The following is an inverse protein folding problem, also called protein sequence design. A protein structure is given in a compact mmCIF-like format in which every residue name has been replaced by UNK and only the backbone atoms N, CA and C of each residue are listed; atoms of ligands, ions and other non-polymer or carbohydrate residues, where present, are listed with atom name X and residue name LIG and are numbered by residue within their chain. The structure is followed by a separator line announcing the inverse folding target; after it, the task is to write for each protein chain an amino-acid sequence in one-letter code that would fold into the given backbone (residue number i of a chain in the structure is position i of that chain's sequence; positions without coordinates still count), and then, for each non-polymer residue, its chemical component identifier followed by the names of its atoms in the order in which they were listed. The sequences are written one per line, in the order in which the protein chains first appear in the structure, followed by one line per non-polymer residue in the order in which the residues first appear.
data_IF_581924424834
#
_entry.id   IF_581924424834
#
_cell.length_a   1.000
_cell.length_b   1.000
_cell.length_c   1.000
_cell.angle_alpha   90.00
_cell.angle_beta   90.00
_cell.angle_gamma   90.00
#
_symmetry.space_group_name_H-M   'P 1'
#
loop_
_entity.id
_entity.type
_entity.pdbx_description
1 polymer ?
#
# COMPACT_ATOMS: atom_id res chain seq x y z
N UNK A 1 79.50 -19.06 45.08
CA UNK A 1 79.34 -17.87 44.34
C UNK A 1 79.80 -17.94 43.03
N UNK A 2 78.87 -18.06 42.03
CA UNK A 2 77.71 -16.79 40.85
C UNK A 2 78.62 -15.97 40.71
N UNK A 3 78.79 -16.24 39.69
CA UNK A 3 77.83 -15.38 38.55
C UNK A 3 79.14 -14.92 37.53
N UNK A 4 78.46 -14.95 36.04
CA UNK A 4 79.15 -14.21 34.66
C UNK A 4 78.76 -15.66 33.78
N UNK A 5 78.89 -14.88 32.19
CA UNK A 5 78.02 -15.44 31.36
C UNK A 5 78.28 -15.63 30.07
N UNK A 6 77.64 -15.32 29.42
CA UNK A 6 77.32 -15.69 28.32
C UNK A 6 78.50 -17.40 26.92
N UNK A 7 77.93 -17.96 26.39
CA UNK A 7 78.12 -18.60 25.39
C UNK A 7 76.67 -19.72 25.10
N UNK A 8 76.61 -19.20 23.69
CA UNK A 8 75.09 -19.04 22.84
C UNK A 8 74.74 -20.59 22.33
N UNK A 9 73.37 -20.51 23.05
CA UNK A 9 72.75 -21.98 22.30
C UNK A 9 72.48 -21.74 20.84
N UNK A 10 72.66 -22.97 20.24
CA UNK A 10 72.81 -23.47 18.84
C UNK A 10 70.62 -22.98 18.53
N UNK A 11 70.78 -22.32 17.42
CA UNK A 11 69.59 -21.94 16.28
C UNK A 11 69.03 -23.37 16.06
N UNK A 12 67.62 -23.72 16.86
CA UNK A 12 66.43 -24.23 16.71
C UNK A 12 66.28 -24.57 15.21
N UNK A 13 66.35 -25.44 14.61
CA UNK A 13 66.32 -25.53 13.00
C UNK A 13 65.10 -25.13 12.58
N UNK A 14 65.10 -24.40 11.37
CA UNK A 14 63.58 -23.63 10.98
C UNK A 14 63.04 -24.74 10.43
N UNK A 15 61.62 -24.79 10.92
CA UNK A 15 60.74 -25.41 10.75
C UNK A 15 60.20 -25.25 8.98
N UNK A 16 60.65 -26.00 8.10
CA UNK A 16 60.27 -25.37 6.81
C UNK A 16 58.97 -25.22 6.85
N UNK A 17 58.60 -24.23 5.47
CA UNK A 17 57.01 -24.29 5.53
C UNK A 17 56.51 -25.23 4.92
N UNK A 18 55.90 -25.72 5.54
CA UNK A 18 55.06 -26.96 5.21
C UNK A 18 54.68 -26.90 4.19
N UNK A 19 54.63 -28.02 3.36
CA UNK A 19 54.03 -28.08 1.68
C UNK A 19 52.72 -27.88 1.97
N UNK A 20 52.45 -26.75 1.23
CA UNK A 20 50.70 -26.77 1.03
C UNK A 20 50.22 -28.35 0.70
N UNK A 21 49.69 -28.50 1.73
CA UNK A 21 48.85 -30.19 1.00
C UNK A 21 47.97 -29.86 0.25
N UNK A 22 47.43 -30.34 -1.41
CA UNK A 22 46.91 -30.13 -2.10
C UNK A 22 45.49 -30.15 -1.55
N UNK A 23 44.42 -29.22 -1.90
CA UNK A 23 43.28 -29.08 -1.52
C UNK A 23 42.56 -30.52 -1.87
N UNK A 24 41.99 -31.23 -1.11
CA UNK A 24 41.12 -32.28 -1.43
C UNK A 24 39.64 -32.13 -1.37
N UNK A 25 38.96 -31.55 -1.24
CA UNK A 25 37.76 -31.43 -1.71
C UNK A 25 37.40 -30.16 -2.06
N UNK A 26 36.37 -29.86 -2.97
CA UNK A 26 35.75 -28.14 -3.34
C UNK A 26 34.73 -28.09 -3.21
N UNK A 27 34.14 -27.07 -2.19
CA UNK A 27 32.72 -26.44 -2.16
C UNK A 27 32.24 -25.60 -2.69
N UNK A 28 32.02 -24.88 -3.63
CA UNK A 28 31.25 -24.09 -4.89
C UNK A 28 30.03 -23.49 -4.40
N UNK A 29 30.07 -22.11 -3.61
CA UNK A 29 28.78 -21.68 -3.41
C UNK A 29 28.18 -20.73 -4.40
N UNK A 30 27.41 -20.38 -5.29
CA UNK A 30 26.57 -19.55 -6.09
C UNK A 30 25.65 -18.66 -5.31
N UNK A 31 25.98 -17.09 -5.54
CA UNK A 31 24.58 -16.65 -5.14
C UNK A 31 24.09 -16.69 -6.62
N UNK A 32 22.37 -16.66 -6.33
CA UNK A 32 21.74 -15.87 -7.53
C UNK A 32 20.60 -14.81 -6.94
N UNK A 33 20.32 -14.04 -7.16
CA UNK A 33 19.42 -12.85 -7.37
C UNK A 33 17.95 -13.35 -7.95
N UNK A 34 16.84 -13.53 -7.14
CA UNK A 34 15.74 -14.12 -7.90
C UNK A 34 15.07 -12.29 -8.55
N UNK A 35 14.10 -12.50 -9.46
CA UNK A 35 13.42 -11.11 -9.93
C UNK A 35 12.23 -10.61 -9.25
N UNK A 36 12.63 -9.14 -8.88
CA UNK A 36 11.30 -8.68 -7.96
C UNK A 36 10.50 -9.39 -7.83
N UNK A 37 9.54 -9.53 -9.18
CA UNK A 37 8.35 -9.80 -9.40
C UNK A 37 7.86 -11.52 -8.70
N UNK A 38 8.88 -12.36 -8.38
CA UNK A 38 8.68 -13.68 -7.94
C UNK A 38 7.76 -13.82 -6.78
N UNK A 39 7.24 -14.62 -6.02
CA UNK A 39 6.90 -14.99 -5.10
C UNK A 39 7.29 -15.81 -4.28
N UNK A 40 6.91 -16.49 -3.02
CA UNK A 40 7.05 -17.76 -2.27
C UNK A 40 8.66 -18.23 -2.62
N UNK A 41 9.00 -19.46 -2.93
CA UNK A 41 10.14 -19.84 -3.26
C UNK A 41 10.30 -19.99 -4.98
N UNK A 42 9.95 -18.91 -5.96
CA UNK A 42 9.88 -18.91 -7.47
C UNK A 42 10.90 -18.16 -7.55
N UNK A 43 11.90 -19.09 -7.90
CA UNK A 43 13.26 -18.40 -8.41
C UNK A 43 13.49 -18.23 -10.26
N UNK A 44 12.50 -18.26 -10.79
CA UNK A 44 12.29 -18.35 -11.90
C UNK A 44 13.07 -16.92 -12.47
N UNK A 45 14.15 -16.82 -13.44
CA UNK A 45 15.21 -16.05 -14.16
C UNK A 45 15.61 -15.68 -13.22
N UNK A 46 16.39 -16.36 -11.90
CA UNK A 46 17.57 -15.88 -11.02
C UNK A 46 18.78 -15.98 -11.47
N UNK A 47 19.38 -15.01 -11.37
CA UNK A 47 20.70 -14.36 -12.30
C UNK A 47 22.01 -14.72 -11.13
N UNK A 48 23.10 -14.92 -11.36
CA UNK A 48 24.11 -14.84 -10.83
C UNK A 48 24.60 -13.50 -10.26
N UNK A 49 25.15 -13.47 -8.74
CA UNK A 49 25.34 -11.94 -8.08
C UNK A 49 26.45 -11.54 -7.31
N UNK A 50 27.31 -11.10 -7.92
CA UNK A 50 28.45 -10.62 -7.85
C UNK A 50 28.74 -9.75 -6.08
N UNK A 51 29.83 -9.58 -5.19
CA UNK A 51 29.40 -8.63 -4.15
C UNK A 51 29.19 -9.52 -2.84
N UNK A 52 28.47 -11.08 -2.70
CA UNK A 52 27.76 -11.46 -1.75
C UNK A 52 29.31 -12.37 -0.79
N UNK A 53 28.90 -12.22 0.62
CA UNK A 53 30.21 -12.54 1.47
C UNK A 53 29.29 -13.92 1.74
N UNK A 54 30.22 -14.87 1.67
CA UNK A 54 30.30 -16.25 2.68
C UNK A 54 31.16 -16.59 3.49
N UNK A 55 31.14 -16.79 4.57
CA UNK A 55 32.09 -17.38 5.69
C UNK A 55 31.82 -18.81 5.75
N UNK A 56 32.54 -19.85 5.32
CA UNK A 56 32.67 -21.26 5.80
C UNK A 56 33.43 -21.15 7.31
N UNK A 57 33.08 -22.20 8.23
CA UNK A 57 33.38 -22.66 9.27
C UNK A 57 33.45 -24.06 9.00
N UNK A 58 34.27 -24.44 10.32
CA UNK A 58 33.97 -26.19 10.48
C UNK A 58 33.99 -26.29 12.01
N UNK A 59 32.75 -27.37 12.52
CA UNK A 59 33.11 -28.16 13.67
C UNK A 59 34.14 -29.30 13.89
N UNK A 60 34.94 -30.13 12.69
CA UNK A 60 35.22 -30.79 12.54
C UNK A 60 37.22 -30.28 12.95
N UNK A 61 37.95 -30.54 13.81
CA UNK A 61 39.04 -30.15 13.94
C UNK A 61 40.15 -30.09 12.88
N UNK A 62 41.01 -29.49 12.95
CA UNK A 62 41.79 -29.33 11.46
C UNK A 62 41.58 -29.63 10.28
N UNK A 63 40.40 -29.40 9.87
CA UNK A 63 40.46 -28.73 8.56
C UNK A 63 41.21 -27.50 8.16
N UNK A 64 41.98 -27.48 7.17
CA UNK A 64 42.83 -26.46 6.54
C UNK A 64 41.58 -25.89 5.63
N UNK A 65 41.73 -24.61 5.30
CA UNK A 65 41.07 -23.66 4.24
C UNK A 65 40.14 -22.77 5.28
N UNK A 66 39.47 -23.33 6.15
CA UNK A 66 38.87 -22.95 7.38
C UNK A 66 39.37 -22.37 8.17
N UNK A 67 38.29 -21.24 9.28
CA UNK A 67 37.69 -20.29 8.58
C UNK A 67 38.34 -19.59 7.59
N UNK A 68 37.14 -19.66 6.74
CA UNK A 68 37.78 -18.43 5.47
C UNK A 68 36.63 -17.51 5.09
N UNK A 69 36.20 -16.25 4.58
CA UNK A 69 35.44 -15.43 4.35
C UNK A 69 35.75 -15.19 2.75
N UNK A 70 34.88 -15.52 1.84
CA UNK A 70 35.07 -15.01 0.51
C UNK A 70 33.71 -13.90 0.10
N UNK A 71 34.47 -13.35 -1.19
CA UNK A 71 33.05 -12.26 -1.79
C UNK A 71 33.05 -12.92 -3.61
N UNK A 72 31.73 -13.43 -3.64
CA UNK A 72 31.40 -13.78 -5.29
C UNK A 72 31.96 -12.39 -6.09
N UNK A 73 32.52 -12.91 -7.03
CA UNK A 73 32.77 -12.04 -8.38
C UNK A 73 31.49 -12.11 -9.66
N UNK A 74 31.66 -12.08 -10.55
CA UNK A 74 30.47 -11.68 -11.52
C UNK A 74 30.01 -12.79 -11.70
N UNK A 75 30.75 -14.19 -12.04
CA UNK A 75 30.05 -15.16 -11.88
C UNK A 75 29.07 -15.84 -10.67
N UNK A 76 29.34 -14.88 -9.85
CA UNK A 76 28.42 -15.02 -8.68
C UNK A 76 28.59 -16.24 -7.96
N UNK A 77 29.90 -16.93 -7.93
CA UNK A 77 30.34 -17.97 -7.35
C UNK A 77 31.46 -18.02 -5.99
N UNK A 78 31.85 -18.55 -5.04
CA UNK A 78 33.30 -18.12 -4.30
C UNK A 78 33.53 -19.96 -4.06
N UNK A 79 34.16 -20.31 -3.62
CA UNK A 79 34.80 -21.88 -3.91
C UNK A 79 35.53 -21.93 -2.21
N UNK A 80 35.47 -22.98 -1.45
CA UNK A 80 36.31 -23.51 -0.31
C UNK A 80 36.95 -24.20 -0.98
N UNK A 81 38.21 -24.48 -0.85
CA UNK A 81 39.00 -25.13 -1.28
C UNK A 81 39.93 -25.96 0.08
N UNK A 82 39.12 -27.24 0.68
CA UNK A 82 39.66 -27.63 1.33
C UNK A 82 40.58 -28.68 2.29
N UNK A 83 41.08 -28.94 2.90
CA UNK A 83 42.28 -29.71 2.96
C UNK A 83 41.32 -30.92 4.47
N UNK A 84 41.91 -32.25 4.62
CA UNK A 84 41.20 -33.22 5.15
C UNK A 84 42.60 -33.53 6.88
N UNK A 85 41.91 -33.46 7.74
CA UNK A 85 42.82 -34.57 8.60
C UNK A 85 43.01 -35.59 8.27
N UNK A 86 44.39 -36.43 8.50
CA UNK A 86 44.87 -37.31 8.06
C UNK A 86 43.51 -38.81 8.25
N UNK A 87 43.07 -38.85 9.20
CA UNK A 87 42.27 -39.88 9.36
C UNK A 87 40.84 -39.63 9.26
N UNK A 88 40.33 -38.24 8.92
CA UNK A 88 39.23 -37.89 8.57
C UNK A 88 38.52 -38.41 7.11
N UNK A 89 37.38 -38.98 6.80
CA UNK A 89 37.18 -38.95 5.63
C UNK A 89 36.23 -38.56 5.29
N UNK A 90 35.33 -37.74 6.28
CA UNK A 90 33.93 -36.80 5.84
C UNK A 90 34.33 -35.62 7.01
N UNK A 91 33.84 -34.29 6.86
CA UNK A 91 34.22 -33.47 7.84
C UNK A 91 32.67 -32.39 7.63
N UNK A 92 32.23 -31.51 8.97
CA UNK A 92 30.99 -30.96 8.99
C UNK A 92 31.49 -29.72 8.49
N UNK A 93 31.04 -29.33 7.18
CA UNK A 93 31.11 -27.89 6.97
C UNK A 93 29.60 -26.64 7.19
N UNK A 94 30.03 -25.80 7.82
CA UNK A 94 28.94 -24.78 7.71
C UNK A 94 29.04 -23.47 7.41
N UNK A 95 28.42 -23.39 6.24
CA UNK A 95 28.47 -22.18 5.34
C UNK A 95 27.06 -20.83 5.44
N UNK A 96 27.45 -19.62 6.08
CA UNK A 96 26.86 -18.64 6.39
C UNK A 96 27.44 -17.78 5.27
N UNK A 97 25.85 -17.33 5.13
CA UNK A 97 26.26 -15.65 4.11
C UNK A 97 25.92 -14.58 5.03
N UNK A 98 26.66 -13.46 4.38
CA UNK A 98 26.43 -12.11 4.95
C UNK A 98 24.90 -11.40 4.65
N UNK A 99 24.11 -11.21 4.79
CA UNK A 99 22.63 -10.95 3.86
C UNK A 99 23.12 -9.39 3.81
N UNK A 100 22.58 -8.60 2.63
CA UNK A 100 22.81 -7.23 2.05
C UNK A 100 21.63 -6.86 2.73
N UNK A 101 21.94 -5.45 2.95
CA UNK A 101 20.31 -4.81 3.33
C UNK A 101 19.42 -4.54 1.61
N UNK A 102 18.20 -3.98 2.30
CA UNK A 102 17.15 -4.53 0.94
C UNK A 102 16.37 -6.10 0.45
N UNK A 103 17.57 -7.63 0.76
CA UNK A 103 17.09 -8.58 0.45
C UNK A 103 17.14 -9.34 1.51
N UNK A 104 16.07 -10.60 1.16
CA UNK A 104 15.62 -11.18 1.61
C UNK A 104 16.15 -13.20 1.04
N UNK A 105 16.38 -13.81 1.95
CA UNK A 105 16.47 -15.45 1.59
C UNK A 105 15.54 -15.81 1.13
N UNK A 106 15.63 -16.29 -0.46
CA UNK A 106 14.43 -17.49 -0.63
C UNK A 106 14.77 -19.12 0.27
N UNK A 107 14.54 -19.59 0.66
CA UNK A 107 14.81 -21.07 0.66
C UNK A 107 13.69 -21.85 -0.43
N UNK A 108 14.73 -23.02 -0.72
CA UNK A 108 13.62 -23.89 -1.14
C UNK A 108 13.62 -25.35 -0.86
N UNK A 109 12.35 -25.61 -0.55
CA UNK A 109 11.91 -27.03 0.23
C UNK A 109 12.24 -26.44 1.57
N UNK A 110 12.54 -25.30 1.72
CA UNK A 110 12.65 -24.72 3.50
C UNK A 110 14.06 -24.62 3.60
N UNK A 111 15.16 -25.26 2.76
CA UNK A 111 16.30 -25.03 2.76
C UNK A 111 16.80 -23.70 2.81
N UNK A 112 18.06 -23.37 3.05
CA UNK A 112 18.86 -21.83 2.75
C UNK A 112 19.81 -22.75 1.56
N UNK A 113 20.00 -23.55 1.56
CA UNK A 113 21.15 -23.61 0.14
C UNK A 113 20.55 -25.12 -0.83
N UNK A 114 20.47 -25.41 -1.94
CA UNK A 114 20.52 -26.19 -2.74
C UNK A 114 21.98 -26.42 -3.07
N UNK A 115 22.35 -27.81 -2.50
CA UNK A 115 23.47 -28.92 -2.87
C UNK A 115 23.27 -30.03 -3.76
N UNK A 116 24.68 -29.94 -4.77
CA UNK A 116 24.51 -31.55 -5.68
C UNK A 116 26.10 -31.77 -5.49
N UNK A 117 26.05 -32.86 -5.83
CA UNK A 117 27.58 -33.52 -6.06
C UNK A 117 28.38 -33.18 -7.16
N UNK A 118 29.11 -32.89 -7.68
CA UNK A 118 29.82 -33.33 -9.12
C UNK A 118 29.74 -31.83 -10.06
N UNK A 119 28.97 -30.89 -9.56
CA UNK A 119 28.81 -29.32 -9.85
C UNK A 119 27.90 -29.25 -11.09
N UNK A 120 26.89 -30.25 -11.15
CA UNK A 120 25.71 -29.64 -12.59
C UNK A 120 24.41 -29.47 -11.27
N UNK A 121 23.82 -28.75 -11.78
CA UNK A 121 22.46 -28.38 -11.08
C UNK A 121 21.57 -29.25 -11.60
N UNK A 122 20.85 -30.11 -11.15
CA UNK A 122 20.20 -31.41 -11.02
C UNK A 122 21.10 -32.88 -10.86
N UNK A 123 22.09 -32.55 -10.53
CA UNK A 123 22.75 -34.27 -9.90
C UNK A 123 22.44 -34.54 -8.84
N UNK A 124 23.26 -35.72 -8.02
CA UNK A 124 23.02 -36.50 -7.20
C UNK A 124 22.32 -35.44 -5.87
N UNK A 125 21.93 -34.91 -4.97
CA UNK A 125 21.27 -34.09 -3.89
C UNK A 125 22.22 -34.36 -3.01
N UNK A 126 23.05 -33.54 -2.24
CA UNK A 126 23.71 -33.74 -1.29
C UNK A 126 22.57 -32.60 0.12
N UNK A 127 21.81 -33.62 1.33
CA UNK A 127 21.41 -33.09 2.58
C UNK A 127 21.98 -31.59 3.12
N UNK A 128 21.38 -30.80 3.41
CA UNK A 128 21.84 -29.73 4.19
C UNK A 128 20.81 -29.56 5.14
N UNK A 129 21.30 -29.08 6.08
CA UNK A 129 20.60 -28.44 7.63
C UNK A 129 20.90 -27.03 7.64
N UNK A 130 19.70 -26.48 7.93
CA UNK A 130 19.61 -25.21 8.48
C UNK A 130 20.12 -24.82 9.76
N UNK A 131 21.43 -23.84 9.63
CA UNK A 131 22.54 -23.47 11.07
C UNK A 131 21.76 -22.49 11.46
N UNK A 132 21.22 -22.12 12.64
CA UNK A 132 20.76 -21.23 13.16
C UNK A 132 21.82 -20.86 14.46
N UNK A 133 22.98 -21.42 14.55
CA UNK A 133 23.83 -21.32 15.34
C UNK A 133 24.51 -20.05 15.35
N UNK A 134 24.77 -19.43 13.76
CA UNK A 134 25.20 -18.33 13.28
C UNK A 134 24.14 -16.96 13.57
N UNK A 135 24.23 -16.36 14.12
CA UNK A 135 23.30 -15.09 14.93
C UNK A 135 23.38 -14.61 13.66
N UNK A 136 22.18 -13.70 13.14
CA UNK A 136 21.47 -12.85 12.52
C UNK A 136 22.28 -13.35 10.54
N UNK A 137 22.50 -14.31 10.32
CA UNK A 137 23.08 -14.96 9.25
C UNK A 137 22.27 -16.17 9.07
N UNK A 138 21.80 -16.29 7.40
CA UNK A 138 21.21 -17.37 7.32
C UNK A 138 22.15 -18.56 6.83
N UNK A 139 22.32 -19.52 7.86
CA UNK A 139 23.49 -20.17 7.75
C UNK A 139 23.11 -21.82 6.65
N UNK A 140 23.94 -22.72 6.26
CA UNK A 140 23.72 -24.03 6.62
C UNK A 140 24.77 -25.21 6.31
N UNK A 141 24.32 -25.91 7.09
CA UNK A 141 25.61 -27.26 7.30
C UNK A 141 25.49 -28.78 6.61
N UNK A 142 26.32 -28.94 6.39
CA UNK A 142 26.70 -30.51 5.07
C UNK A 142 27.61 -31.39 5.55
N UNK A 143 27.49 -32.53 5.42
CA UNK A 143 28.87 -33.27 5.21
C UNK A 143 29.54 -33.22 4.03
N UNK A 144 30.71 -33.13 3.95
CA UNK A 144 31.73 -33.09 2.74
C UNK A 144 32.87 -34.15 2.64
N UNK A 145 32.61 -35.26 2.00
CA UNK A 145 33.42 -36.61 1.85
C UNK A 145 35.09 -35.67 1.07
N UNK A 146 36.04 -36.56 1.49
CA UNK A 146 37.04 -36.59 0.81
C UNK A 146 37.20 -36.74 -0.70
N UNK A 147 37.89 -35.76 -1.29
CA UNK A 147 38.21 -35.83 -2.54
C UNK A 147 36.21 -35.68 -3.66
N UNK A 148 35.43 -35.05 -2.59
CA UNK A 148 34.13 -34.54 -3.05
C UNK A 148 34.43 -32.75 -3.91
N UNK A 149 33.27 -33.20 -5.02
CA UNK A 149 33.28 -31.77 -5.41
C UNK A 149 31.87 -31.21 -5.00
N UNK A 150 31.29 -30.45 -4.55
CA UNK A 150 29.58 -30.17 -4.16
C UNK A 150 29.61 -28.27 -4.55
N UNK A 151 28.48 -28.45 -5.73
CA UNK A 151 27.82 -27.04 -5.76
C UNK A 151 26.77 -27.19 -4.84
N UNK A 152 26.51 -25.67 -4.37
CA UNK A 152 25.52 -24.98 -3.42
C UNK A 152 24.93 -23.92 -4.23
N UNK A 153 23.66 -23.83 -4.48
CA UNK A 153 23.14 -22.26 -4.90
C UNK A 153 22.48 -21.86 -3.81
N UNK A 154 22.71 -20.32 -3.69
CA UNK A 154 21.81 -19.39 -2.41
C UNK A 154 21.26 -18.64 -2.86
N UNK A 155 19.95 -18.49 -2.75
CA UNK A 155 18.60 -17.59 -3.71
C UNK A 155 18.36 -16.19 -2.81
N UNK A 156 18.60 -14.89 -3.00
CA UNK A 156 18.10 -13.96 -2.43
C UNK A 156 17.40 -13.39 -3.47
N UNK A 157 16.16 -12.54 -2.61
CA UNK A 157 15.23 -11.69 -3.25
C UNK A 157 15.30 -10.23 -3.06
N UNK A 158 15.43 -9.72 -3.69
CA UNK A 158 15.54 -8.36 -3.06
C UNK A 158 13.88 -7.79 -2.72
N UNK A 159 13.55 -7.22 -1.27
CA UNK A 159 12.29 -7.14 -0.31
C UNK A 159 11.33 -6.47 -1.05
N UNK A 160 10.79 -6.15 -1.54
CA UNK A 160 9.63 -5.92 -2.06
C UNK A 160 9.35 -3.79 -1.52
N UNK A 161 8.83 -2.82 -1.89
CA UNK A 161 8.68 -1.35 -1.29
C UNK A 161 7.54 -1.31 -2.09
N UNK A 162 6.23 -0.48 -1.01
CA UNK A 162 5.12 -0.05 -2.24
C UNK A 162 5.30 1.20 -1.59
N UNK A 163 4.70 2.71 -2.46
CA UNK A 163 4.73 3.62 -1.68
C UNK A 163 2.92 4.14 -2.60
N UNK A 164 2.46 5.16 -1.26
CA UNK A 164 0.82 5.43 -1.45
C UNK A 164 1.05 6.71 -0.81
N UNK A 165 0.86 7.38 -1.41
CA UNK A 165 0.30 9.14 -1.27
C UNK A 165 -0.87 9.71 -0.68
N UNK A 166 -1.31 9.48 0.51
CA UNK A 166 -2.48 10.59 0.72
C UNK A 166 -2.15 12.00 0.43
N UNK A 167 -3.75 12.75 0.36
CA UNK A 167 -3.53 14.27 0.19
C UNK A 167 -4.87 14.46 1.21
N UNK A 168 -4.32 15.91 1.79
CA UNK A 168 -4.99 16.38 2.62
C UNK A 168 -4.90 18.44 2.12
N UNK A 169 -5.61 19.11 2.32
CA UNK A 169 -6.27 20.12 1.86
C UNK A 169 -6.69 20.79 3.10
N UNK A 170 -6.14 22.23 3.18
CA UNK A 170 -6.58 23.38 4.76
C UNK A 170 -6.79 24.42 3.88
N UNK A 171 -8.07 24.44 3.73
CA UNK A 171 -8.70 25.84 3.14
C UNK A 171 -9.26 26.40 4.19
N UNK A 172 -9.21 28.03 4.39
CA UNK A 172 -9.58 29.22 5.31
C UNK A 172 -9.36 28.37 6.66
N UNK A 173 -8.57 27.57 7.14
CA UNK A 173 -8.51 26.80 8.10
C UNK A 173 -9.50 25.81 8.23
N UNK A 174 -10.06 25.36 7.32
CA UNK A 174 -11.14 23.87 7.25
C UNK A 174 -9.69 22.90 6.56
N UNK A 175 -9.80 21.88 7.60
CA UNK A 175 -9.17 20.21 6.70
C UNK A 175 -10.52 19.69 6.02
N UNK A 176 -10.34 19.08 4.94
CA UNK A 176 -10.70 18.48 4.17
C UNK A 176 -9.62 17.11 3.49
N UNK A 177 -10.26 16.20 3.47
CA UNK A 177 -9.75 15.06 2.50
C UNK A 177 -9.40 15.19 1.31
N UNK A 178 -9.16 14.96 0.18
CA UNK A 178 -8.73 14.85 -1.29
C UNK A 178 -10.15 14.73 -1.57
N UNK A 179 -10.91 13.51 -1.24
CA UNK A 179 -12.05 13.34 -2.02
C UNK A 179 -13.26 14.07 -1.75
N UNK A 180 -13.35 14.91 -0.43
CA UNK A 180 -14.55 15.18 -0.19
C UNK A 180 -13.89 17.62 -0.15
N UNK A 181 -12.43 17.52 -0.52
CA UNK A 181 -12.68 18.83 -1.09
C UNK A 181 -13.36 19.86 -2.07
N UNK A 182 -13.49 20.99 -1.86
CA UNK A 182 -14.49 22.16 -2.70
C UNK A 182 -13.66 21.89 -3.89
N UNK A 183 -14.80 21.97 -5.33
CA UNK A 183 -14.21 21.99 -6.25
C UNK A 183 -13.23 23.36 -6.69
N UNK A 184 -12.68 23.13 -7.74
CA UNK A 184 -11.57 24.21 -7.94
C UNK A 184 -10.08 24.52 -7.26
N UNK A 185 -10.05 23.20 -6.43
CA UNK A 185 -8.55 22.84 -5.84
C UNK A 185 -7.83 21.78 -6.25
N UNK A 186 -7.46 21.73 -7.68
CA UNK A 186 -6.97 20.70 -8.45
C UNK A 186 -5.29 20.43 -8.03
N UNK A 187 -4.71 19.09 -7.76
CA UNK A 187 -3.42 19.13 -7.58
C UNK A 187 -3.36 17.44 -8.63
N UNK A 188 -1.52 17.90 -9.16
CA UNK A 188 -1.27 16.99 -9.68
C UNK A 188 0.04 16.14 -8.99
N UNK A 189 0.26 15.05 -8.65
CA UNK A 189 0.85 14.08 -8.01
C UNK A 189 2.23 13.35 -8.78
N UNK A 190 3.11 14.06 -8.24
CA UNK A 190 3.99 13.20 -9.31
C UNK A 190 5.37 12.32 -8.53
N UNK A 191 5.79 11.03 -8.86
CA UNK A 191 6.05 10.43 -7.87
C UNK A 191 7.75 9.62 -8.71
N UNK A 192 8.94 10.13 -8.18
CA UNK A 192 10.31 9.47 -9.19
C UNK A 192 10.10 8.08 -9.25
N UNK A 193 10.62 6.56 -9.74
CA UNK A 193 10.84 5.17 -9.82
C UNK A 193 10.01 5.19 -10.05
N UNK A 194 9.60 3.25 -10.02
CA UNK A 194 10.65 2.78 -9.84
C UNK A 194 11.20 2.30 -10.54
N UNK A 195 13.12 2.10 -10.03
CA UNK A 195 13.98 2.59 -10.69
C UNK A 195 14.36 3.87 -10.37
N UNK A 196 15.12 3.82 -11.94
CA UNK A 196 15.63 5.10 -12.22
C UNK A 196 14.62 5.74 -13.48
N UNK A 197 13.26 5.44 -13.23
CA UNK A 197 12.11 6.05 -13.92
C UNK A 197 12.43 7.16 -13.59
N UNK A 198 12.21 8.64 -14.36
CA UNK A 198 11.90 9.52 -13.77
C UNK A 198 10.05 10.26 -13.17
N UNK A 199 10.37 11.33 -13.14
CA UNK A 199 8.78 12.18 -11.95
C UNK A 199 7.63 11.81 -13.32
N UNK A 200 6.99 10.52 -12.69
CA UNK A 200 5.30 10.41 -13.97
C UNK A 200 4.60 10.91 -12.55
N UNK A 201 2.95 11.23 -13.10
CA UNK A 201 1.91 11.23 -12.68
C UNK A 201 1.27 10.24 -12.05
N UNK A 202 0.98 10.62 -10.69
CA UNK A 202 0.36 9.18 -9.83
C UNK A 202 -1.14 9.40 -9.24
N UNK A 203 -2.08 8.83 -9.30
CA UNK A 203 -3.03 8.84 -8.78
C UNK A 203 -3.21 8.68 -6.87
N UNK A 204 -4.03 9.51 -6.49
CA UNK A 204 -3.35 9.77 -4.91
C UNK A 204 -4.40 8.87 -4.47
N UNK A 205 -3.86 8.12 -3.15
CA UNK A 205 -4.40 6.98 -2.08
C UNK A 205 -4.29 5.82 -3.00
N UNK A 206 -3.93 5.65 -3.84
CA UNK A 206 -3.48 4.32 -4.69
C UNK A 206 -1.91 3.92 -4.16
N UNK A 207 -1.55 2.94 -4.00
CA UNK A 207 -0.40 2.47 -3.76
C UNK A 207 0.51 1.91 -5.32
N UNK A 208 1.27 2.38 -5.32
CA UNK A 208 2.32 2.27 -6.70
C UNK A 208 3.34 0.71 -6.23
N UNK A 209 3.17 -0.07 -6.40
CA UNK A 209 4.25 -0.85 -6.24
C UNK A 209 5.94 -0.93 -7.24
N UNK A 210 6.48 -2.02 -7.42
CA UNK A 210 7.33 -2.19 -8.15
C UNK A 210 9.12 -1.81 -7.56
N UNK A 211 8.91 -1.35 -6.53
CA UNK A 211 9.98 -0.36 -5.47
C UNK A 211 10.32 -1.03 -4.76
N UNK A 212 12.10 -1.26 -4.33
CA UNK A 212 12.87 -2.18 -3.67
C UNK A 212 12.93 -1.15 -2.25
N UNK A 213 12.90 -2.02 -1.01
CA UNK A 213 13.80 -1.61 0.03
C UNK A 213 15.07 -0.49 0.27
N UNK A 214 15.12 0.53 0.68
CA UNK A 214 15.99 0.94 0.66
C UNK A 214 16.50 1.90 -0.71
N UNK A 215 15.47 1.90 -2.03
CA UNK A 215 15.37 2.79 -3.29
C UNK A 215 15.16 3.85 -2.40
N UNK A 216 15.32 5.28 -3.68
CA UNK A 216 14.65 6.52 -3.14
C UNK A 216 13.54 6.79 -3.79
N UNK A 217 12.35 7.27 -3.22
CA UNK A 217 11.32 8.01 -4.36
C UNK A 217 11.22 9.30 -3.59
N UNK A 218 11.16 10.08 -4.84
CA UNK A 218 10.76 11.77 -4.59
C UNK A 218 8.97 11.92 -5.15
N UNK A 219 8.88 12.62 -3.85
CA UNK A 219 7.32 12.54 -4.44
C UNK A 219 7.16 14.74 -4.66
N UNK A 220 6.50 14.80 -5.61
CA UNK A 220 6.19 16.72 -6.39
C UNK A 220 5.11 16.89 -6.64
N UNK A 221 4.62 18.16 -6.29
CA UNK A 221 3.18 18.08 -6.96
C UNK A 221 3.14 19.44 -7.62
N UNK A 222 2.27 19.61 -8.43
CA UNK A 222 1.78 21.16 -8.90
C UNK A 222 0.57 21.08 -8.33
N UNK A 223 0.02 22.40 -8.73
CA UNK A 223 -1.40 23.12 -7.82
C UNK A 223 -1.77 23.61 -9.42
N UNK A 224 -3.32 23.43 -9.47
CA UNK A 224 -3.91 24.12 -10.70
C UNK A 224 -5.25 24.98 -9.05
N UNK A 225 -5.53 26.37 -8.99
CA UNK A 225 -6.67 26.44 -8.13
C UNK A 225 -7.25 27.55 -9.62
N UNK A 226 -8.75 27.39 -9.50
CA UNK A 226 -9.55 27.86 -10.16
C UNK A 226 -9.83 29.51 -10.15
N UNK A 227 -9.65 29.75 -8.68
CA UNK A 227 -9.76 31.09 -8.37
C UNK A 227 -8.30 31.60 -7.95
N UNK A 228 -8.07 33.00 -9.11
CA UNK A 228 -6.46 33.21 -8.83
C UNK A 228 -6.48 34.20 -7.52
N UNK A 229 -7.66 34.54 -6.88
CA UNK A 229 -7.52 35.24 -5.74
C UNK A 229 -7.59 34.36 -4.28
N UNK A 230 -7.53 32.70 -4.24
CA UNK A 230 -6.60 32.24 -3.45
C UNK A 230 -5.29 32.14 -3.56
N UNK A 231 -4.52 32.08 -2.59
CA UNK A 231 -3.04 32.12 -2.18
C UNK A 231 -2.58 30.71 -1.98
N UNK A 232 -1.94 29.94 -1.97
CA UNK A 232 -1.33 28.49 -1.60
C UNK A 232 0.05 29.25 -0.28
N UNK A 233 -0.32 28.83 0.42
CA UNK A 233 0.10 29.03 2.07
C UNK A 233 1.22 28.55 2.10
N UNK A 234 1.05 27.01 2.22
CA UNK A 234 2.08 25.90 1.78
C UNK A 234 1.44 24.33 1.43
N UNK A 235 2.59 23.91 0.59
CA UNK A 235 2.63 22.26 0.05
C UNK A 235 4.19 21.55 0.72
N UNK A 236 3.47 20.63 1.58
CA UNK A 236 4.16 20.10 2.24
C UNK A 236 3.94 18.52 2.93
N UNK A 237 4.76 18.06 3.11
CA UNK A 237 4.15 16.71 3.53
C UNK A 237 4.78 16.34 4.76
N UNK A 238 3.21 15.79 5.37
CA UNK A 238 3.04 16.53 7.07
C UNK A 238 2.86 15.46 7.64
N UNK A 239 2.88 13.69 6.51
CA UNK A 239 3.02 12.35 7.66
C UNK A 239 3.78 11.78 7.08
N UNK A 240 4.36 10.52 7.31
CA UNK A 240 5.65 9.59 6.95
C UNK A 240 5.30 8.94 7.95
N UNK A 241 4.68 7.42 7.27
CA UNK A 241 4.05 6.01 8.19
C UNK A 241 3.43 6.21 9.22
N UNK A 242 2.33 7.57 9.55
CA UNK A 242 1.04 7.91 10.13
C UNK A 242 2.59 8.84 11.02
N UNK A 243 3.29 8.79 10.88
CA UNK A 243 4.37 9.84 11.91
C UNK A 243 4.51 11.13 11.21
N UNK A 244 4.22 12.19 12.19
CA UNK A 244 3.78 13.87 11.63
C UNK A 244 5.32 13.96 11.51
N UNK A 245 5.55 14.81 10.16
CA UNK A 245 6.30 15.51 9.86
C UNK A 245 6.07 16.85 9.00
N UNK A 246 7.22 17.90 9.34
CA UNK A 246 6.97 19.19 8.21
C UNK A 246 8.02 19.09 7.65
N UNK A 247 7.98 18.46 6.33
CA UNK A 247 8.87 18.47 5.19
C UNK A 247 8.75 19.51 3.99
N UNK A 248 9.08 20.12 3.18
CA UNK A 248 8.84 20.62 2.16
C UNK A 248 8.98 19.68 0.44
N UNK A 249 8.10 20.15 -0.41
CA UNK A 249 8.24 19.81 -1.53
C UNK A 249 9.19 20.47 -2.85
N UNK A 250 9.90 19.55 -3.41
CA UNK A 250 10.05 18.13 -3.64
C UNK A 250 10.50 17.05 -1.98
N UNK A 251 10.02 16.34 -2.38
CA UNK A 251 10.21 15.81 -0.55
C UNK A 251 11.24 14.22 -1.26
N UNK A 252 12.24 13.71 -0.96
CA UNK A 252 13.17 12.63 -1.02
C UNK A 252 12.91 11.64 -0.30
N UNK A 253 12.55 10.50 0.07
CA UNK A 253 12.26 9.53 1.08
C UNK A 253 13.25 8.17 0.58
N UNK A 254 13.91 7.84 1.67
CA UNK A 254 14.40 6.34 1.26
C UNK A 254 13.35 5.26 1.71
N UNK A 255 13.02 4.28 1.02
CA UNK A 255 11.91 3.37 1.01
C UNK A 255 12.10 1.86 2.31
N UNK A 256 11.32 1.76 3.30
CA UNK A 256 11.28 0.59 4.15
C UNK A 256 10.95 -0.50 2.79
N UNK A 257 11.01 -1.98 3.81
CA UNK A 257 10.20 -3.09 3.28
C UNK A 257 9.01 -2.62 3.32
N UNK A 258 8.14 -3.29 2.02
CA UNK A 258 6.94 -3.47 2.76
C UNK A 258 5.90 -1.83 2.03
N UNK A 259 4.88 -1.57 2.65
CA UNK A 259 4.30 -0.52 2.25
C UNK A 259 4.97 0.92 3.47
N UNK A 260 4.58 1.75 2.13
CA UNK A 260 5.53 3.55 2.96
C UNK A 260 4.57 3.60 2.36
N UNK A 261 3.98 4.86 3.46
CA UNK A 261 2.54 5.53 2.78
C UNK A 261 3.27 7.48 3.73
N UNK A 262 2.74 8.69 2.51
CA UNK A 262 3.21 9.73 2.90
C UNK A 262 2.01 10.29 2.78
N UNK A 263 1.59 11.78 4.04
CA UNK A 263 0.32 12.76 3.59
C UNK A 263 1.02 14.17 3.13
N UNK A 264 0.63 14.44 2.33
CA UNK A 264 0.87 16.19 1.12
C UNK A 264 -0.55 16.60 1.76
N UNK A 265 -0.01 17.54 2.89
CA UNK A 265 -0.75 18.76 2.87
C UNK A 265 -1.10 20.41 2.18
N UNK A 266 -2.11 20.41 1.45
CA UNK A 266 -1.88 21.90 1.18
C UNK A 266 -2.72 22.64 1.65
N UNK A 267 -2.03 23.93 2.12
CA UNK A 267 -2.62 24.76 2.63
C UNK A 267 -3.21 26.13 1.77
N UNK A 268 -4.40 26.54 1.95
CA UNK A 268 -4.87 27.83 0.45
C UNK A 268 -5.58 28.89 1.17
N UNK A 269 -5.48 29.95 1.40
CA UNK A 269 -6.45 30.75 1.69
C UNK A 269 -6.98 31.60 0.57
N UNK A 270 -7.98 31.71 0.54
CA UNK A 270 -9.29 32.54 -0.29
C UNK A 270 -9.77 33.31 -0.07
N UNK A 271 -9.86 34.81 -0.35
CA UNK A 271 -10.95 35.41 -0.02
C UNK A 271 -12.22 35.42 -0.08
N UNK A 272 -13.10 35.45 0.98
CA UNK A 272 -14.90 35.24 1.22
C UNK A 272 -15.74 35.83 0.51
N UNK A 273 -16.90 35.47 -0.62
CA UNK A 273 -17.09 37.01 -1.21
C UNK A 273 -18.03 37.99 -0.09
N UNK A 274 -18.27 39.24 -0.56
CA UNK A 274 -18.74 39.27 0.55
C UNK A 274 -20.08 39.15 0.82
N UNK A 275 -20.65 39.46 1.97
CA UNK A 275 -22.41 38.71 2.23
C UNK A 275 -23.17 39.24 1.73
N UNK A 276 -23.88 38.50 0.79
CA UNK A 276 -25.22 38.92 0.35
C UNK A 276 -25.93 40.76 1.08
N UNK A 277 -26.65 41.54 0.22
CA UNK A 277 -27.16 42.32 0.95
C UNK A 277 -28.64 42.08 1.42
N UNK A 278 -29.07 42.53 2.41
CA UNK A 278 -30.04 41.75 3.46
C UNK A 278 -31.35 42.13 2.55
N UNK A 279 -32.36 41.35 2.66
CA UNK A 279 -33.92 41.36 1.20
C UNK A 279 -34.52 42.49 1.88
N UNK A 280 -35.07 43.39 1.17
CA UNK A 280 -35.35 44.92 1.63
C UNK A 280 -36.55 44.47 2.30
N UNK A 281 -36.94 45.58 3.07
CA UNK A 281 -37.91 45.23 4.62
C UNK A 281 -39.42 44.76 3.91
N UNK A 282 -39.86 44.21 4.32
CA UNK A 282 -41.76 43.90 3.93
C UNK A 282 -42.39 44.92 4.02
N UNK A 283 -43.51 45.08 2.93
CA UNK A 283 -44.33 46.40 2.71
C UNK A 283 -45.22 46.13 4.12
N UNK A 284 -45.51 47.62 4.34
CA UNK A 284 -46.06 48.21 5.55
C UNK A 284 -47.55 47.61 5.14
N UNK A 285 -48.08 46.91 6.45
CA UNK A 285 -49.65 46.31 6.49
C UNK A 285 -50.52 47.10 6.51
N UNK A 286 -51.73 47.30 6.13
CA UNK A 286 -52.73 47.76 6.02
C UNK A 286 -53.11 48.59 7.92
N UNK A 287 -53.97 49.13 7.89
CA UNK A 287 -54.37 49.52 9.31
C UNK A 287 -55.71 48.82 9.53
N UNK A 288 -55.73 48.06 10.87
CA UNK A 288 -57.18 47.49 11.30
C UNK A 288 -57.90 48.15 11.69
N UNK A 289 -58.99 47.92 11.17
CA UNK A 289 -60.20 49.18 11.77
C UNK A 289 -60.40 48.70 12.92
N UNK A 290 -61.27 49.53 13.77
CA UNK A 290 -61.84 49.44 15.16
C UNK A 290 -62.89 48.33 15.30
N UNK A 291 -62.41 47.61 16.88
CA UNK A 291 -63.75 46.59 17.03
C UNK A 291 -64.63 46.90 18.10
N UNK A 292 -65.36 46.45 18.14
CA UNK A 292 -66.78 46.53 19.01
C UNK A 292 -66.91 45.42 19.92
N UNK A 293 -67.56 46.11 21.62
CA UNK A 293 -67.63 45.07 22.49
C UNK A 293 -68.86 45.67 23.31
N UNK A 294 -69.44 44.49 23.79
CA UNK A 294 -69.82 43.01 23.91
C UNK A 294 -71.47 42.32 24.69
N UNK A 295 -72.09 41.94 24.49
CA UNK A 295 -72.67 41.10 25.34
C UNK A 295 -73.71 39.69 24.50
N UNK A 296 -74.11 38.43 24.77
CA UNK A 296 -73.68 37.11 25.75
C UNK A 296 -73.48 35.83 25.59
N UNK A 297 -72.87 35.38 25.88
CA UNK A 297 -72.79 33.97 25.69
C UNK A 297 -73.69 33.00 25.99
N UNK A 298 -74.23 31.87 25.29
CA UNK A 298 -73.33 30.20 25.76
C UNK A 298 -73.65 29.60 24.16
N UNK A 299 -72.46 28.47 23.98
CA UNK A 299 -72.44 27.33 23.22
C UNK A 299 -71.98 27.48 21.76
N UNK A 300 -70.70 27.08 21.61
CA UNK A 300 -70.23 26.83 20.33
C UNK A 300 -68.79 26.58 20.05
N UNK A 301 -68.32 25.77 20.40
CA UNK A 301 -66.66 25.99 20.22
C UNK A 301 -66.41 25.82 19.05
N UNK A 302 -65.20 26.92 19.13
CA UNK A 302 -64.53 27.24 17.40
C UNK A 302 -63.61 25.85 16.88
N UNK A 303 -63.96 25.25 16.21
CA UNK A 303 -62.77 24.25 15.74
C UNK A 303 -61.85 24.83 15.05
N UNK A 304 -60.73 25.43 16.03
CA UNK A 304 -59.54 26.29 14.77
C UNK A 304 -58.65 24.78 14.13
N UNK A 305 -58.50 25.01 12.86
CA UNK A 305 -57.76 23.86 11.98
C UNK A 305 -56.44 24.13 12.44
N UNK A 306 -55.89 23.47 13.27
CA UNK A 306 -54.17 23.16 13.78
C UNK A 306 -54.28 22.85 12.44
N UNK A 307 -53.37 22.81 11.76
CA UNK A 307 -52.55 23.05 10.51
C UNK A 307 -51.55 21.93 10.81
N UNK A 308 -52.00 20.76 10.66
CA UNK A 308 -51.16 19.42 11.62
C UNK A 308 -49.38 19.51 11.15
N UNK A 309 -48.52 19.96 12.18
CA UNK A 309 -47.39 19.76 12.03
C UNK A 309 -46.75 18.22 11.52
N UNK A 310 -46.49 18.35 10.34
CA UNK A 310 -45.76 17.17 9.64
C UNK A 310 -44.71 16.74 8.86
N UNK A 311 -43.45 16.36 9.27
CA UNK A 311 -42.49 16.63 8.39
C UNK A 311 -42.87 15.72 6.57
N UNK A 312 -41.91 15.92 5.85
CA UNK A 312 -42.30 15.66 4.22
C UNK A 312 -41.07 15.45 3.74
N UNK A 313 -40.94 13.92 3.81
CA UNK A 313 -39.47 13.76 3.18
C UNK A 313 -39.22 13.74 1.49
N UNK A 314 -38.71 14.47 0.20
CA UNK A 314 -37.96 13.86 -0.84
C UNK A 314 -37.11 13.44 -0.59
N UNK A 315 -36.43 12.27 -1.42
CA UNK A 315 -35.22 12.12 -1.69
C UNK A 315 -35.11 11.57 -3.28
N UNK A 316 -33.85 12.12 -3.35
CA UNK A 316 -33.49 11.81 -4.57
C UNK A 316 -31.70 10.95 -4.76
N UNK A 317 -31.81 10.32 -5.85
CA UNK A 317 -30.66 9.54 -5.76
C UNK A 317 -29.81 9.83 -7.35
N UNK A 318 -28.42 10.22 -7.59
CA UNK A 318 -28.00 10.56 -9.00
C UNK A 318 -26.43 9.65 -8.99
N UNK A 319 -26.02 9.01 -9.99
CA UNK A 319 -25.06 8.42 -10.18
C UNK A 319 -23.89 9.25 -11.18
N UNK A 320 -22.82 9.18 -10.74
CA UNK A 320 -21.75 9.68 -11.30
C UNK A 320 -21.46 9.74 -12.93
N UNK A 321 -21.41 8.40 -13.11
CA UNK A 321 -21.87 8.09 -14.53
C UNK A 321 -23.43 6.88 -14.76
N UNK A 322 -23.87 7.19 -15.83
CA UNK A 322 -24.85 6.15 -16.59
C UNK A 322 -24.03 4.59 -17.04
N UNK A 323 -23.01 5.23 -17.56
CA UNK A 323 -22.48 3.82 -18.61
C UNK A 323 -20.73 3.73 -17.31
N UNK A 324 -20.59 2.37 -17.07
CA UNK A 324 -19.51 2.30 -16.67
C UNK A 324 -18.85 0.78 -16.91
N UNK A 325 -17.24 0.58 -16.65
CA UNK A 325 -16.88 -0.57 -17.24
C UNK A 325 -16.65 -1.19 -15.81
N UNK A 326 -16.41 -2.85 -15.88
CA UNK A 326 -16.23 -3.73 -15.13
C UNK A 326 -15.08 -3.34 -14.46
N UNK A 327 -14.86 -3.22 -12.79
CA UNK A 327 -13.55 -2.55 -12.27
C UNK A 327 -13.90 -1.18 -12.12
N UNK A 328 -14.33 -0.13 -12.69
CA UNK A 328 -14.43 1.05 -12.35
C UNK A 328 -15.45 1.88 -11.19
N UNK A 329 -15.29 2.61 -10.24
CA UNK A 329 -16.12 3.11 -9.72
C UNK A 329 -17.14 3.89 -9.81
N UNK A 330 -18.24 3.53 -9.16
CA UNK A 330 -19.38 4.83 -8.96
C UNK A 330 -19.28 5.61 -8.15
N UNK A 331 -19.76 6.85 -7.99
CA UNK A 331 -20.24 7.25 -7.07
C UNK A 331 -21.59 8.15 -6.58
N UNK A 332 -22.14 7.48 -6.01
CA UNK A 332 -24.08 7.66 -6.11
C UNK A 332 -23.91 8.76 -4.90
N UNK A 333 -24.83 9.61 -5.41
CA UNK A 333 -25.28 11.11 -4.43
C UNK A 333 -26.74 11.18 -4.32
N UNK A 334 -26.78 10.63 -2.84
CA UNK A 334 -28.40 10.32 -2.27
C UNK A 334 -28.71 12.04 -1.31
N UNK A 335 -29.63 12.52 -2.01
CA UNK A 335 -30.28 13.57 -1.26
C UNK A 335 -31.40 13.51 -0.90
N UNK A 336 -31.57 14.01 0.54
CA UNK A 336 -32.72 13.82 1.44
C UNK A 336 -33.22 15.40 2.08
N UNK A 337 -34.22 15.63 1.15
CA UNK A 337 -34.76 17.15 1.85
C UNK A 337 -36.29 17.45 2.79
N UNK A 338 -36.36 17.70 3.57
CA UNK A 338 -37.59 18.34 4.31
C UNK A 338 -38.14 19.33 3.80
N UNK A 339 -39.37 18.73 2.87
CA UNK A 339 -40.40 19.64 2.22
C UNK A 339 -41.76 20.09 3.48
N UNK A 340 -41.71 19.81 4.44
CA UNK A 340 -42.90 19.43 5.51
C UNK A 340 -42.68 20.68 6.63
N UNK A 341 -43.63 21.03 7.02
CA UNK A 341 -43.73 22.29 7.92
C UNK A 341 -42.74 21.69 9.41
N UNK A 342 -42.87 20.30 10.18
CA UNK A 342 -41.92 19.86 10.99
C UNK A 342 -40.60 19.45 10.80
N UNK A 343 -40.29 19.31 11.62
CA UNK A 343 -38.53 18.53 11.67
C UNK A 343 -39.26 17.27 11.82
N UNK A 344 -38.20 16.39 11.09
CA UNK A 344 -37.59 14.93 10.93
C UNK A 344 -36.92 14.59 11.77
N UNK A 345 -37.00 13.90 12.77
CA UNK A 345 -36.31 13.31 13.65
C UNK A 345 -36.12 11.57 13.55
N UNK A 346 -35.22 11.30 14.19
CA UNK A 346 -34.88 9.59 14.14
C UNK A 346 -34.82 9.03 13.02
N UNK A 347 -34.81 9.21 11.98
CA UNK A 347 -35.24 8.85 10.26
C UNK A 347 -33.76 7.75 10.03
N UNK A 348 -33.91 7.43 9.12
CA UNK A 348 -32.66 6.17 8.61
C UNK A 348 -32.91 6.54 7.04
N UNK A 349 -32.13 6.43 6.39
CA UNK A 349 -31.37 6.60 5.42
C UNK A 349 -30.73 5.25 4.84
N UNK A 350 -31.19 4.16 3.83
CA UNK A 350 -30.89 2.87 3.70
C UNK A 350 -30.62 2.61 1.92
N UNK A 351 -29.52 2.24 1.57
CA UNK A 351 -29.38 1.97 0.35
C UNK A 351 -28.89 0.48 -0.03
N UNK A 352 -29.54 -0.16 -0.47
CA UNK A 352 -29.96 -1.96 -1.04
C UNK A 352 -28.51 -2.07 -2.50
N UNK A 353 -27.34 -2.13 -1.28
CA UNK A 353 -26.25 -2.61 -2.71
C UNK A 353 -26.84 -3.91 -3.93
N UNK A 354 -26.17 -3.22 -5.55
CA UNK A 354 -26.21 -4.19 -6.59
C UNK A 354 -25.22 -5.60 -5.96
N UNK A 355 -25.84 -6.53 -6.79
CA UNK A 355 -25.01 -7.97 -6.11
C UNK A 355 -23.54 -7.66 -6.53
N UNK A 356 -23.00 -6.65 -7.81
CA UNK A 356 -21.68 -6.86 -8.13
C UNK A 356 -21.17 -5.70 -7.88
N UNK A 357 -21.07 -5.20 -6.82
CA UNK A 357 -20.43 -3.95 -6.68
C UNK A 357 -19.85 -4.14 -5.21
N UNK A 358 -18.45 -3.77 -5.53
CA UNK A 358 -17.88 -3.70 -3.64
C UNK A 358 -17.80 -2.08 -3.09
N UNK A 359 -18.12 -1.67 -1.82
CA UNK A 359 -17.74 -0.58 -0.99
C UNK A 359 -16.51 -0.49 -0.77
N UNK A 360 -15.98 1.14 -1.31
CA UNK A 360 -15.25 1.65 -1.33
C UNK A 360 -15.34 2.42 -0.33
N UNK A 361 -16.78 3.49 -0.31
CA UNK A 361 -16.69 4.67 1.05
C UNK A 361 -18.14 4.63 1.21
N UNK A 362 -18.82 4.91 2.31
CA UNK A 362 -20.10 4.74 2.72
C UNK A 362 -20.33 6.09 3.42
N UNK A 363 -19.71 7.32 3.24
CA UNK A 363 -19.89 8.61 4.21
C UNK A 363 -20.67 8.22 5.47
N UNK A 364 -19.89 7.45 6.18
CA UNK A 364 -20.88 6.97 7.73
C UNK A 364 -21.50 5.88 7.50
N UNK A 365 -22.06 5.62 6.34
CA UNK A 365 -23.06 4.46 6.24
C UNK A 365 -22.57 3.17 6.86
N UNK A 366 -23.04 2.21 7.69
CA UNK A 366 -22.71 1.10 8.56
C UNK A 366 -22.85 0.00 7.09
N UNK A 367 -22.97 -1.06 6.98
CA UNK A 367 -23.47 -2.46 6.33
C UNK A 367 -24.03 -3.14 7.26
N UNK A 368 -25.68 -3.63 6.90
CA UNK A 368 -26.48 -3.96 7.83
C UNK A 368 -27.01 -5.43 6.64
N UNK A 369 -27.43 -6.12 7.24
CA UNK A 369 -27.98 -7.80 6.98
C UNK A 369 -28.97 -7.61 5.75
N UNK A 370 -28.57 -8.43 4.91
CA UNK A 370 -29.34 -7.98 3.72
C UNK A 370 -28.33 -7.30 2.54
N UNK A 371 -27.17 -7.02 2.74
CA UNK A 371 -26.48 -6.69 1.04
C UNK A 371 -26.82 -4.60 1.62
N UNK A 372 -27.11 -4.16 2.67
CA UNK A 372 -27.90 -2.66 2.67
C UNK A 372 -26.48 -1.88 3.68
N UNK A 373 -26.34 -0.52 2.87
CA UNK A 373 -25.74 0.75 4.04
C UNK A 373 -26.74 1.49 3.88
N UNK A 374 -26.68 1.83 5.73
CA UNK A 374 -27.36 2.22 6.08
C UNK A 374 -27.37 3.63 7.18
N UNK A 375 -27.44 4.47 7.30
CA UNK A 375 -27.10 6.27 8.31
C UNK A 375 -28.53 6.47 8.89
N UNK A 376 -28.18 6.91 10.01
CA UNK A 376 -29.32 7.00 10.89
C UNK A 376 -28.97 8.94 11.14
N UNK A 377 -29.77 9.52 11.03
CA UNK A 377 -30.10 10.75 10.90
C UNK A 377 -31.39 11.44 12.05
N UNK A 378 -30.36 11.97 13.47
CA UNK A 378 -31.20 12.75 14.12
C UNK A 378 -32.12 13.18 14.13
N UNK A 379 -32.22 14.19 13.70
CA UNK A 379 -32.83 15.35 12.97
C UNK A 379 -32.34 16.19 11.75
N UNK A 380 -33.80 16.84 10.71
CA UNK A 380 -33.65 17.33 10.06
C UNK A 380 -34.46 18.56 10.14
N UNK A 381 -34.47 19.90 10.01
CA UNK A 381 -35.37 20.81 10.17
C UNK A 381 -36.18 20.80 8.37
N UNK A 382 -37.41 22.30 9.29
CA UNK A 382 -38.16 21.95 7.77
C UNK A 382 -36.94 22.91 6.84
N UNK A 383 -37.20 23.03 5.38
CA UNK A 383 -36.61 23.40 4.47
C UNK A 383 -35.11 22.83 4.34
N UNK A 384 -34.17 22.17 5.69
CA UNK A 384 -33.43 21.28 5.41
C UNK A 384 -33.03 20.04 4.50
N UNK A 385 -31.81 20.03 3.84
CA UNK A 385 -31.62 19.48 3.07
C UNK A 385 -29.87 18.07 3.79
N UNK A 386 -30.11 17.21 3.51
CA UNK A 386 -28.83 16.07 4.06
C UNK A 386 -28.82 15.28 2.87
N UNK A 387 -26.94 15.24 2.11
CA UNK A 387 -26.84 14.34 1.50
C UNK A 387 -25.82 13.38 2.07
N UNK A 388 -25.99 12.43 1.16
CA UNK A 388 -24.78 10.71 1.28
C UNK A 388 -24.58 10.78 0.06
N UNK A 389 -22.72 10.60 0.23
CA UNK A 389 -22.25 9.64 -1.21
C UNK A 389 -21.67 8.07 -0.70
N UNK A 390 -22.16 7.56 -1.21
CA UNK A 390 -21.61 6.16 -1.33
C UNK A 390 -21.10 6.09 -2.67
N UNK A 391 -19.38 5.36 -2.73
CA UNK A 391 -18.81 4.80 -3.54
C UNK A 391 -18.73 3.50 -3.67
N UNK A 392 -19.12 3.15 -4.38
CA UNK A 392 -18.59 1.73 -5.25
C UNK A 392 -17.96 1.17 -5.90
N UNK A 393 -17.34 0.15 -6.19
CA UNK A 393 -16.43 -0.06 -7.49
C UNK A 393 -17.39 -1.60 -7.69
N UNK A 394 -17.49 -1.13 -9.47
CA UNK A 394 -18.33 -2.05 -9.86
C UNK A 394 -17.19 -3.62 -10.43
N UNK A 395 -17.66 -4.78 -9.88
CA UNK A 395 -16.50 -6.29 -9.31
C UNK A 395 -16.50 -6.11 -10.90
N UNK A 396 -14.90 -6.53 -10.94
CA UNK A 396 -14.28 -6.40 -12.44
C UNK A 396 -14.64 -8.05 -13.35
N UNK A 397 -15.59 -8.86 -12.80
CA UNK A 397 -16.08 -10.01 -12.81
C UNK A 397 -17.64 -10.02 -13.44
N UNK A 398 -17.87 -8.83 -13.18
CA UNK A 398 -19.54 -7.85 -13.14
C UNK A 398 -19.73 -8.44 -15.44
N UNK A 399 -20.51 -9.17 -15.09
CA UNK A 399 -20.98 -9.30 -16.39
C UNK A 399 -22.07 -7.95 -17.28
N UNK A 400 -21.97 -7.92 -18.70
CA UNK A 400 -22.34 -6.81 -19.15
C UNK A 400 -23.85 -6.62 -18.81
N UNK A 401 -24.49 -5.41 -18.56
CA UNK A 401 -25.99 -5.26 -17.78
C UNK A 401 -25.98 -4.18 -17.44
N UNK A 402 -27.40 -4.24 -16.60
CA UNK A 402 -27.47 -2.82 -15.95
C UNK A 402 -27.53 -2.67 -14.34
N UNK A 403 -27.31 -2.59 -13.76
CA UNK A 403 -27.26 -2.44 -11.92
C UNK A 403 -28.07 -1.16 -11.60
N UNK A 404 -29.13 -1.32 -10.76
CA UNK A 404 -29.86 -1.02 -9.82
C UNK A 404 -29.94 -0.76 -8.93
N UNK A 405 -29.47 0.58 -8.21
CA UNK A 405 -29.22 1.15 -6.99
C UNK A 405 -30.09 2.01 -6.42
N UNK A 406 -30.59 1.60 -5.21
CA UNK A 406 -32.07 2.06 -4.62
C UNK A 406 -31.82 2.17 -2.97
N UNK A 407 -32.46 3.68 -2.86
CA UNK A 407 -32.24 4.14 -1.93
C UNK A 407 -33.64 4.30 -1.01
N UNK A 408 -33.98 4.02 -0.02
CA UNK A 408 -35.17 3.51 1.04
C UNK A 408 -35.07 4.70 2.25
N UNK A 409 -35.57 5.85 2.62
CA UNK A 409 -35.74 6.39 3.79
C UNK A 409 -37.17 6.08 4.64
N UNK A 410 -36.81 5.58 5.99
CA UNK A 410 -38.25 5.72 6.97
C UNK A 410 -37.96 6.19 7.82
N UNK A 411 -39.22 5.74 8.54
CA UNK A 411 -38.91 6.38 9.98
C UNK A 411 -39.81 8.16 10.68
N UNK A 412 -39.40 9.00 9.48
CA UNK A 412 -40.00 10.51 9.56
C UNK A 412 -41.35 10.33 8.56
N UNK A 413 -42.55 9.83 8.78
CA UNK A 413 -43.48 9.90 8.05
C UNK A 413 -43.64 8.59 6.57
N UNK A 414 -44.56 9.06 6.03
CA UNK A 414 -44.81 7.72 5.20
C UNK A 414 -42.95 7.23 4.09
N UNK A 415 -42.97 6.00 3.82
CA UNK A 415 -42.00 5.50 3.35
C UNK A 415 -41.35 6.46 2.25
N UNK A 416 -40.25 6.45 1.53
CA UNK A 416 -39.66 7.14 0.35
C UNK A 416 -38.43 6.47 -0.33
N UNK A 417 -38.86 6.21 -1.46
CA UNK A 417 -37.48 5.57 -2.28
C UNK A 417 -37.08 6.89 -3.47
N UNK A 418 -36.20 6.44 -3.70
CA UNK A 418 -35.18 6.87 -5.13
C UNK A 418 -34.28 5.71 -5.66
N UNK A 419 -34.07 5.72 -7.26
CA UNK A 419 -33.50 4.58 -7.56
C UNK A 419 -32.44 4.95 -8.83
N UNK A 420 -31.65 4.76 -9.40
CA UNK A 420 -30.67 5.36 -10.40
C UNK A 420 -29.88 4.08 -10.95
N UNK A 421 -30.13 3.70 -12.26
CA UNK A 421 -29.65 2.98 -13.51
C UNK A 421 -28.44 2.88 -13.80
N UNK A 422 -27.46 2.18 -13.89
CA UNK A 422 -26.29 2.46 -14.81
C UNK A 422 -25.60 1.10 -14.56
N UNK A 423 -25.27 1.40 -16.82
CA UNK A 423 -25.28 0.33 -17.42
C UNK A 423 -23.47 -0.01 -17.40
N UNK A 424 -23.23 -1.27 -17.14
CA UNK A 424 -22.04 -1.95 -17.15
C UNK A 424 -21.73 -2.66 -18.46
N UNK A 425 -20.78 -2.28 -18.45
CA UNK A 425 -20.42 -2.87 -19.63
C UNK A 425 -18.41 -3.52 -19.61
N UNK A 426 -18.48 -4.26 -20.69
CA UNK A 426 -17.03 -4.92 -20.40
C UNK A 426 -15.84 -4.66 -21.13
N UNK A 427 -14.74 -4.56 -20.36
CA UNK A 427 -13.40 -3.92 -20.85
C UNK A 427 -13.59 -4.75 -22.56
N UNK A 428 -12.84 -4.17 -23.25
CA UNK A 428 -12.59 -4.35 -24.51
C UNK A 428 -11.37 -5.23 -24.45
N UNK A 429 -10.92 -6.35 -25.82
CA UNK A 429 -10.04 -6.96 -26.01
C UNK A 429 -8.81 -5.91 -26.35
N UNK A 430 -7.66 -6.38 -25.08
CA UNK A 430 -6.29 -5.64 -25.62
C UNK A 430 -6.30 -5.79 -27.10
N UNK A 431 -5.45 -4.52 -27.22
CA UNK A 431 -4.81 -4.23 -28.99
C UNK A 431 -4.31 -5.53 -29.43
N UNK A 432 -4.46 -6.75 -30.30
CA UNK A 432 -3.91 -7.12 -30.77
C UNK A 432 -2.73 -6.47 -31.03
N UNK A 433 -1.45 -7.00 -30.52
CA UNK A 433 -0.09 -6.46 -31.12
C UNK A 433 0.28 -7.66 -32.34
N UNK A 434 0.18 -6.46 -33.66
CA UNK A 434 0.33 -6.61 -34.64
C UNK A 434 1.82 -7.53 -34.59
N UNK A 435 1.74 -8.51 -35.47
CA UNK A 435 2.49 -9.48 -36.10
C UNK A 435 3.30 -9.00 -36.93
N UNK A 436 4.56 -8.74 -36.95
CA UNK A 436 5.31 -8.80 -38.16
C UNK A 436 5.53 -9.70 -38.91
N UNK A 437 5.34 -9.56 -39.97
CA UNK A 437 5.54 -11.14 -41.25
C UNK A 437 6.54 -10.89 -41.97
N UNK A 438 7.43 -11.84 -41.42
CA UNK A 438 8.73 -12.42 -41.92
C UNK A 438 8.48 -12.91 -42.93
N UNK A 439 8.54 -12.74 -44.30
CA UNK A 439 8.65 -12.67 -45.25
C UNK A 439 9.40 -13.44 -45.61
N UNK A 440 10.43 -14.78 -45.55
CA UNK A 440 11.22 -15.05 -45.87
C UNK A 440 12.16 -15.22 -47.64
#
# INVERSE_FOLDING_TARGET
MLLAAFGASPALAGEKPGKHEKPTAHVTVVKKVAPLGTTGEDVTGAMPAAGWTFTGTSATAGVGGLPATLVTGDDGAVTFDLTFPEEARQIDLTVAETQQPGFELVTQGGANATCFKDGKYGDVAVPVVNDDSVPGRPAFSLHVDKQQKIKCVVFNRPVKAEVTVEKQWVINGQTFPHGSRPAGFDAVLTLTGPGDAGPTPQPVGVARGGYREGESVTLAETLALADPACVVESQRVTAVDGTSVDAALPFTARLAGGANSFTVTNRVTCPTPPPPPPPPPPPPTPPTPPAPTPSPTPGGGVLGVQRQARPWLRVEKRASARTVTAGDTVRFTIVVRNTGNAAAIRFRICDRLPRDVTVVDADGGRMVAGGRICWRVRRLAPGATTRRVLVVRVDRDARPGTIVNRVTVTGAGPRRHAQVRVRVRQPGPPPSVGGERVTG
#
